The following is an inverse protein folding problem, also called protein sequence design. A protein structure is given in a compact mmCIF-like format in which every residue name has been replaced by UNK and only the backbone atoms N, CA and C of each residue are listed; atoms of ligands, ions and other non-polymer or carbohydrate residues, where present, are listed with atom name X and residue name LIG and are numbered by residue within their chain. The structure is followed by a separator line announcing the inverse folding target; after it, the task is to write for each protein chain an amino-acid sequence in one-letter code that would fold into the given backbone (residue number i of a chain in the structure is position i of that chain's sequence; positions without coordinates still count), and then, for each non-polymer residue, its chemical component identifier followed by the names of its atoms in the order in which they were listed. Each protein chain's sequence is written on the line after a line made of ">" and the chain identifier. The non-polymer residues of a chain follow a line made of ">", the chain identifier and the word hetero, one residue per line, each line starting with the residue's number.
data_IF_591939367674
#
_entry.id   IF_591939367674
#
_cell.length_a   1.000
_cell.length_b   1.000
_cell.length_c   1.000
_cell.angle_alpha   90.00
_cell.angle_beta   90.00
_cell.angle_gamma   90.00
#
_symmetry.space_group_name_H-M   'P 1'
#
loop_
_entity.id
_entity.type
_entity.pdbx_description
1 polymer ?
#
# COMPACT_ATOMS: atom_id res chain seq x y z
N UNK A 1 20.04 -7.02 0.29
CA UNK A 1 18.58 -6.74 -0.01
C UNK A 1 18.72 -5.35 0.22
N UNK A 2 18.37 -4.32 1.06
CA UNK A 2 17.91 -2.88 0.90
C UNK A 2 18.78 -2.63 0.28
N UNK A 3 20.30 -2.06 -0.12
CA UNK A 3 21.08 -1.75 -0.90
C UNK A 3 21.24 -2.51 -2.56
N UNK A 4 20.63 -3.55 -2.90
CA UNK A 4 20.33 -3.87 -4.18
C UNK A 4 19.11 -3.73 -4.78
N UNK A 5 18.42 -3.20 -4.12
CA UNK A 5 16.89 -2.83 -4.48
C UNK A 5 17.37 -0.90 -4.79
N UNK A 6 17.87 -0.44 -3.36
CA UNK A 6 18.23 1.08 -4.31
C UNK A 6 18.71 1.23 -5.36
N UNK A 7 19.99 0.51 -5.42
CA UNK A 7 20.95 0.31 -6.78
C UNK A 7 19.75 0.08 -8.14
N UNK A 8 19.11 -1.19 -7.98
CA UNK A 8 17.90 -1.00 -9.26
C UNK A 8 16.97 -0.05 -9.49
N UNK A 9 16.73 0.62 -8.44
CA UNK A 9 15.95 1.68 -8.76
C UNK A 9 16.18 3.23 -9.08
N UNK A 10 17.59 3.28 -8.43
CA UNK A 10 18.53 4.30 -9.10
C UNK A 10 18.91 3.81 -10.90
N UNK A 11 19.80 3.27 -11.19
CA UNK A 11 19.47 2.19 -12.26
C UNK A 11 18.19 2.35 -13.47
N UNK A 12 16.79 1.82 -13.26
CA UNK A 12 15.99 1.74 -13.67
C UNK A 12 15.02 3.32 -13.63
N UNK A 13 14.79 4.05 -12.29
CA UNK A 13 14.69 5.39 -12.66
C UNK A 13 15.27 6.80 -12.98
N UNK A 14 16.77 6.42 -13.12
CA UNK A 14 17.72 7.82 -13.19
C UNK A 14 18.20 8.01 -12.42
N UNK A 15 18.52 9.63 -12.16
CA UNK A 15 18.30 10.37 -10.78
C UNK A 15 16.93 11.15 -11.31
N UNK A 16 15.81 11.12 -11.90
CA UNK A 16 14.28 11.48 -11.84
C UNK A 16 13.52 10.68 -10.89
N UNK A 17 13.58 11.30 -9.83
CA UNK A 17 12.69 10.78 -8.87
C UNK A 17 11.10 10.29 -9.20
N UNK A 18 10.80 9.69 -10.49
CA UNK A 18 9.70 9.34 -11.51
C UNK A 18 9.58 7.94 -10.64
N UNK A 19 8.20 7.55 -11.36
CA UNK A 19 8.27 5.62 -11.07
C UNK A 19 8.44 5.14 -12.79
N UNK A 20 9.12 3.91 -12.28
CA UNK A 20 9.35 3.18 -13.39
C UNK A 20 8.18 1.73 -13.62
N UNK A 21 7.94 1.48 -14.83
CA UNK A 21 6.67 0.49 -14.17
C UNK A 21 7.52 -0.72 -14.32
N UNK A 22 8.56 -0.78 -14.39
CA UNK A 22 9.34 -2.16 -14.49
C UNK A 22 9.35 -2.85 -12.97
N UNK A 23 9.32 -4.18 -13.07
CA UNK A 23 9.30 -4.90 -11.25
C UNK A 23 10.75 -5.09 -11.27
N UNK A 24 11.26 -4.94 -9.92
CA UNK A 24 12.18 -5.59 -9.45
C UNK A 24 11.60 -6.97 -8.54
N UNK A 25 12.07 -7.59 -9.40
CA UNK A 25 11.89 -9.06 -8.69
C UNK A 25 13.24 -9.66 -7.86
N UNK A 26 12.68 -9.98 -6.21
CA UNK A 26 13.49 -10.47 -5.70
C UNK A 26 13.34 -11.82 -5.09
N UNK A 27 13.96 -12.99 -5.08
CA UNK A 27 13.42 -14.41 -4.90
C UNK A 27 14.31 -14.56 -3.61
N UNK A 28 13.22 -15.42 -2.23
CA UNK A 28 13.71 -15.71 -1.64
C UNK A 28 13.91 -17.07 -1.33
N UNK A 29 14.82 -18.32 -0.92
CA UNK A 29 14.33 -19.35 -0.66
C UNK A 29 14.92 -19.99 0.63
N UNK A 30 13.84 -20.10 1.67
CA UNK A 30 14.36 -20.72 2.90
C UNK A 30 13.08 -21.85 3.34
N UNK A 31 13.81 -22.98 3.83
CA UNK A 31 12.47 -24.20 4.32
C UNK A 31 11.24 -23.35 5.56
N UNK A 32 11.71 -22.17 6.15
CA UNK A 32 11.00 -21.21 6.82
C UNK A 32 9.41 -20.18 6.34
N UNK A 33 10.01 -20.56 5.32
CA UNK A 33 8.38 -19.76 4.26
C UNK A 33 7.26 -19.93 3.34
N UNK A 34 6.98 -19.68 3.71
CA UNK A 34 5.59 -20.01 3.13
C UNK A 34 5.69 -19.49 1.43
N UNK A 35 5.14 -20.31 0.35
CA UNK A 35 5.47 -19.89 -1.28
C UNK A 35 3.98 -19.00 -1.37
N UNK A 36 4.76 -17.72 -1.28
CA UNK A 36 3.80 -16.72 -0.99
C UNK A 36 4.62 -15.52 -2.53
N UNK A 37 3.53 -14.76 -3.27
CA UNK A 37 4.33 -13.59 -3.99
C UNK A 37 3.66 -12.45 -3.28
N UNK A 38 4.87 -11.65 -2.82
CA UNK A 38 4.26 -10.37 -1.96
C UNK A 38 4.49 -9.25 -3.18
N UNK A 39 3.79 -8.05 -3.03
CA UNK A 39 3.99 -7.17 -4.39
C UNK A 39 4.09 -5.97 -2.94
N UNK A 40 5.19 -5.21 -3.46
CA UNK A 40 5.33 -3.57 -2.61
C UNK A 40 5.08 -2.76 -3.64
N UNK A 41 4.45 -1.74 -3.69
CA UNK A 41 3.90 -0.75 -4.27
C UNK A 41 4.66 0.68 -4.06
N UNK A 42 4.57 1.51 -4.30
CA UNK A 42 4.88 2.97 -4.01
C UNK A 42 3.94 3.29 -3.08
N UNK A 43 4.26 4.74 -2.36
CA UNK A 43 3.30 4.97 -1.51
C UNK A 43 2.40 5.89 -2.56
N UNK A 44 1.34 6.48 -2.06
CA UNK A 44 0.90 7.71 -2.95
C UNK A 44 1.08 9.27 -2.78
N UNK A 45 1.81 9.18 -3.17
CA UNK A 45 2.61 10.89 -3.23
C UNK A 45 1.36 11.92 -3.90
N UNK A 46 0.91 12.70 -3.03
CA UNK A 46 -0.66 13.74 -3.63
C UNK A 46 0.66 15.10 -4.35
N UNK A 47 1.39 15.59 -3.85
CA UNK A 47 2.10 16.57 -3.74
C UNK A 47 3.67 16.18 -4.43
N UNK A 48 3.98 16.41 -5.61
CA UNK A 48 5.44 16.29 -6.48
C UNK A 48 6.52 16.68 -5.35
N UNK A 49 7.39 16.12 -5.12
CA UNK A 49 8.55 16.71 -4.29
C UNK A 49 9.50 16.74 -4.96
N UNK A 50 10.51 17.74 -5.35
CA UNK A 50 11.68 18.16 -5.59
C UNK A 50 11.45 17.72 -7.48
N UNK A 51 12.34 16.50 -8.33
CA UNK A 51 12.16 16.84 -9.51
C UNK A 51 11.01 15.62 -10.02
N UNK A 52 9.89 15.24 -9.57
CA UNK A 52 8.75 14.60 -9.40
C UNK A 52 7.97 15.38 -10.75
N UNK A 53 7.68 14.52 -11.36
CA UNK A 53 6.41 15.30 -12.68
C UNK A 53 5.01 15.43 -11.41
N UNK A 54 4.78 16.60 -12.17
CA UNK A 54 3.64 16.49 -11.42
C UNK A 54 2.50 15.88 -11.70
N UNK A 55 2.44 15.07 -12.38
CA UNK A 55 1.65 13.75 -12.43
C UNK A 55 1.74 12.79 -12.17
N UNK A 56 2.65 12.39 -11.04
CA UNK A 56 3.01 11.32 -10.12
C UNK A 56 2.05 10.76 -9.26
N UNK A 57 1.07 11.21 -8.88
CA UNK A 57 -0.20 10.88 -8.33
C UNK A 57 -0.93 9.86 -9.07
N UNK A 58 -1.78 10.70 -10.71
CA UNK A 58 -1.57 9.44 -11.73
C UNK A 58 -1.01 8.56 -11.64
N UNK A 59 0.27 8.43 -12.18
CA UNK A 59 0.96 7.44 -12.13
C UNK A 59 0.92 6.18 -11.52
N UNK A 60 1.35 6.58 -9.99
CA UNK A 60 1.04 6.01 -8.74
C UNK A 60 -0.21 5.35 -8.69
N UNK A 61 -1.16 5.98 -8.76
CA UNK A 61 -2.80 5.21 -8.84
C UNK A 61 -2.45 4.76 -9.65
N UNK A 62 -2.52 5.00 -10.95
CA UNK A 62 -2.78 4.31 -12.08
C UNK A 62 -2.16 2.39 -12.32
N UNK A 63 -0.81 2.25 -11.64
CA UNK A 63 -0.12 1.70 -11.29
C UNK A 63 -0.51 0.97 -10.32
N UNK A 64 -1.07 1.21 -9.25
CA UNK A 64 -1.41 0.77 -8.20
C UNK A 64 -2.85 -0.24 -8.53
N UNK A 65 -3.63 0.15 -9.19
CA UNK A 65 -5.21 0.17 -9.89
C UNK A 65 -4.54 -1.46 -10.94
N UNK A 66 -3.83 -0.77 -11.55
CA UNK A 66 -3.18 -1.98 -12.29
C UNK A 66 -2.56 -3.56 -11.53
N UNK A 67 -2.58 -3.44 -10.59
CA UNK A 67 -2.26 -4.49 -9.88
C UNK A 67 -3.35 -5.09 -9.16
N UNK A 68 -4.17 -4.44 -8.61
CA UNK A 68 -5.51 -5.05 -7.18
C UNK A 68 -6.44 -4.67 -7.89
N UNK A 69 -6.58 -4.49 -9.32
CA UNK A 69 -7.29 -4.94 -10.47
C UNK A 69 -7.76 -6.21 -10.71
N UNK A 70 -7.06 -7.17 -10.38
CA UNK A 70 -6.67 -8.24 -10.56
C UNK A 70 -7.71 -9.18 -9.46
N UNK A 71 -8.64 -9.84 -10.14
CA UNK A 71 -9.49 -10.73 -8.96
C UNK A 71 -8.83 -11.69 -8.21
N UNK A 72 -7.79 -12.61 -8.64
CA UNK A 72 -6.84 -13.46 -7.83
C UNK A 72 -5.93 -12.41 -6.89
N UNK A 73 -5.85 -11.57 -6.60
CA UNK A 73 -4.85 -10.35 -5.98
C UNK A 73 -5.54 -10.33 -4.53
N UNK A 74 -4.82 -10.31 -3.88
CA UNK A 74 -5.71 -9.90 -1.98
C UNK A 74 -4.90 -8.46 -2.42
N UNK A 75 -5.71 -7.74 -1.42
CA UNK A 75 -4.88 -6.34 -1.15
C UNK A 75 -4.83 -6.04 0.34
N UNK A 76 -3.52 -5.66 0.54
CA UNK A 76 -3.59 -5.05 2.15
C UNK A 76 -3.44 -3.43 1.78
N UNK A 77 -4.38 -3.04 2.50
CA UNK A 77 -4.80 -1.41 2.86
C UNK A 77 -4.30 -1.20 4.02
N UNK A 78 -2.88 -0.64 3.90
CA UNK A 78 -2.19 -0.52 5.09
C UNK A 78 -2.41 0.94 5.41
N UNK A 79 -3.03 2.08 6.71
CA UNK A 79 -3.25 2.91 7.18
C UNK A 79 -2.14 3.67 8.38
N UNK A 80 -1.79 4.51 8.44
CA UNK A 80 -1.23 4.70 9.82
C UNK A 80 -2.45 5.16 11.20
N UNK A 81 -2.21 4.62 12.13
CA UNK A 81 -3.15 5.17 13.19
C UNK A 81 -3.63 6.24 13.73
N UNK A 82 -2.67 7.20 13.43
CA UNK A 82 -2.85 8.64 13.44
C UNK A 82 -3.24 9.43 12.15
N UNK A 83 -3.70 8.83 11.44
CA UNK A 83 -4.46 9.58 10.18
C UNK A 83 -6.05 8.90 10.35
N UNK A 84 -6.78 9.51 9.97
CA UNK A 84 -8.57 9.39 9.51
C UNK A 84 -8.66 8.24 8.46
N UNK A 85 -9.24 7.00 9.38
CA UNK A 85 -9.28 6.04 8.42
C UNK A 85 -10.25 6.06 7.15
N UNK A 86 -10.96 7.08 7.38
CA UNK A 86 -12.41 7.49 6.25
C UNK A 86 -11.50 8.12 5.05
N UNK A 87 -10.53 8.68 5.56
CA UNK A 87 -9.52 9.85 4.63
C UNK A 87 -8.84 8.83 4.03
N UNK A 88 -8.41 7.42 4.43
CA UNK A 88 -7.52 6.52 3.97
C UNK A 88 -7.67 6.13 2.12
N UNK A 89 -6.26 6.64 1.69
CA UNK A 89 -6.33 6.60 0.25
C UNK A 89 -6.17 5.28 -0.17
N UNK A 90 -5.58 4.33 0.62
CA UNK A 90 -5.72 3.01 0.25
C UNK A 90 -6.88 2.48 0.48
N UNK A 91 -7.66 2.64 1.35
CA UNK A 91 -9.15 1.85 1.50
C UNK A 91 -9.99 2.64 0.67
N UNK A 92 -9.79 3.53 -0.16
CA UNK A 92 -10.72 4.41 -1.24
C UNK A 92 -10.01 3.57 -2.40
N UNK A 93 -8.98 3.03 -2.73
CA UNK A 93 -8.73 2.36 -4.03
C UNK A 93 -8.97 1.16 -3.87
N UNK A 94 -8.91 0.09 -2.55
CA UNK A 94 -9.32 -1.30 -2.73
C UNK A 94 -10.77 -0.90 -2.59
N UNK A 95 -11.47 -0.24 -2.06
CA UNK A 95 -13.54 0.09 -2.25
C UNK A 95 -13.48 -0.26 -3.49
N UNK A 96 -12.78 0.80 -4.72
CA UNK A 96 -13.04 0.75 -5.96
C UNK A 96 -13.39 -0.04 -6.58
N UNK A 97 -12.13 -1.38 -6.13
CA UNK A 97 -12.23 -2.54 -7.26
C UNK A 97 -12.47 -3.61 -6.47
N UNK A 98 -12.95 -4.02 -5.06
CA UNK A 98 -13.45 -4.40 -4.01
C UNK A 98 -14.38 -3.57 -3.15
N UNK A 99 -15.61 -3.53 -3.97
CA UNK A 99 -16.62 -2.72 -2.78
C UNK A 99 -17.27 -4.01 -2.16
N UNK A 100 -16.81 -4.96 -1.99
CA UNK A 100 -17.37 -5.80 -1.05
C UNK A 100 -16.46 -5.97 0.25
N UNK A 101 -15.16 -5.78 0.10
CA UNK A 101 -14.24 -6.44 0.99
C UNK A 101 -13.67 -7.76 0.85
N UNK A 102 -14.23 -8.24 0.10
CA UNK A 102 -13.61 -10.30 -0.04
C UNK A 102 -12.51 -10.45 -0.09
N UNK A 103 -11.86 -9.35 -0.66
CA UNK A 103 -10.44 -9.89 -1.07
C UNK A 103 -9.19 -8.73 0.19
N UNK A 104 -9.97 -7.74 0.64
CA UNK A 104 -8.97 -6.64 0.84
C UNK A 104 -8.97 -7.52 2.95
N UNK A 105 -7.38 -7.09 3.32
CA UNK A 105 -7.14 -6.80 4.29
C UNK A 105 -7.00 -5.46 5.39
N UNK A 106 -7.40 -4.42 5.81
CA UNK A 106 -7.03 -3.81 6.47
C UNK A 106 -5.67 -3.94 7.48
N UNK A 107 -4.92 -2.83 7.58
CA UNK A 107 -4.09 -3.15 8.49
C UNK A 107 -3.54 -1.72 8.87
N UNK A 108 -4.22 -1.73 10.71
CA UNK A 108 -3.53 -0.36 10.80
C UNK A 108 -1.95 -0.54 11.63
N UNK A 109 -0.94 0.80 11.47
CA UNK A 109 0.12 1.00 12.04
C UNK A 109 0.19 2.18 12.66
N UNK A 110 1.37 2.01 13.23
CA UNK A 110 2.21 3.11 14.45
C UNK A 110 0.92 3.58 14.72
N UNK A 111 0.37 2.21 16.17
CA UNK A 111 -0.32 2.49 17.25
C UNK A 111 0.17 2.79 18.32
N UNK A 112 1.34 3.35 18.13
CA UNK A 112 2.93 3.78 19.40
C UNK A 112 2.50 5.79 19.36
N UNK A 113 1.65 5.89 17.96
CA UNK A 113 2.50 7.56 17.68
C UNK A 113 0.34 8.38 17.48
N UNK A 114 -0.61 7.03 18.02
CA UNK A 114 -1.73 7.52 18.30
C UNK A 114 -2.28 9.05 19.04
N UNK A 115 -2.99 10.12 19.12
CA UNK A 115 -3.05 10.95 19.89
C UNK A 115 -4.07 9.99 20.83
N UNK A 116 -4.01 10.94 22.20
CA UNK A 116 -4.45 10.94 23.28
C UNK A 116 -6.22 11.19 23.13
N UNK A 117 -6.77 10.01 23.06
CA UNK A 117 -8.31 10.30 23.11
C UNK A 117 -9.05 9.01 21.90
N UNK A 118 -7.83 9.22 21.20
CA UNK A 118 -8.52 8.13 20.23
C UNK A 118 -8.42 6.71 20.23
N UNK A 119 -9.49 5.94 20.06
CA UNK A 119 -9.75 4.65 20.52
C UNK A 119 -8.99 3.37 19.50
N UNK A 120 -8.00 2.90 19.19
CA UNK A 120 -8.00 2.11 17.84
C UNK A 120 -8.84 1.28 18.03
N UNK A 121 -9.37 0.49 18.90
CA UNK A 121 -10.51 -0.52 19.24
C UNK A 121 -11.83 -0.36 18.32
N UNK A 122 -12.19 0.97 18.04
CA UNK A 122 -13.36 1.55 17.41
C UNK A 122 -12.88 0.81 16.03
N UNK A 123 -11.71 1.02 16.03
CA UNK A 123 -11.10 1.18 14.44
C UNK A 123 -11.24 -0.88 14.29
N UNK A 124 -10.65 -1.17 15.17
CA UNK A 124 -10.03 -2.87 14.89
C UNK A 124 -11.64 -3.57 14.82
N UNK A 125 -12.56 -2.37 15.52
CA UNK A 125 -13.74 -3.88 15.67
C UNK A 125 -14.82 -3.75 14.74
N UNK A 126 -14.40 -3.14 13.16
CA UNK A 126 -15.47 -2.53 12.20
C UNK A 126 -16.63 -2.04 12.67
N UNK A 127 -16.56 -0.96 13.49
CA UNK A 127 -17.55 0.10 13.32
C UNK A 127 -17.01 1.33 12.54
N UNK A 128 -15.65 1.58 11.93
CA UNK A 128 -15.48 2.40 11.04
C UNK A 128 -15.54 1.93 9.61
N UNK A 129 -14.97 0.60 9.76
CA UNK A 129 -14.98 -0.23 8.32
C UNK A 129 -15.78 -1.61 8.34
N UNK A 130 -16.58 -1.77 7.47
CA UNK A 130 -16.41 -3.15 7.25
C UNK A 130 -15.56 -3.84 6.28
N UNK A 131 -14.55 -4.85 6.73
CA UNK A 131 -14.23 -5.61 5.31
C UNK A 131 -14.23 -7.33 6.17
N UNK A 132 -14.33 -7.62 5.18
CA UNK A 132 -15.30 -9.31 5.05
C UNK A 132 -13.70 -10.29 5.91
N UNK A 133 -12.37 -9.96 5.56
CA UNK A 133 -10.93 -10.78 5.90
C UNK A 133 -10.69 -9.99 6.96
N UNK A 134 -11.14 -8.53 7.42
CA UNK A 134 -11.15 -8.23 8.92
C UNK A 134 -10.06 -7.02 8.91
N UNK A 135 -10.09 -6.56 9.83
CA UNK A 135 -9.06 -5.49 10.68
C UNK A 135 -7.70 -6.34 11.17
N UNK A 136 -6.53 -5.55 11.33
CA UNK A 136 -5.46 -6.39 11.84
C UNK A 136 -4.37 -5.28 12.21
#
# INVERSE_FOLDING_TARGET
>A
MGREIVQETERSCGTNKGIHPAQIGLRVFSPNVVSLTLVDLPGITRIPVGDQPPDIEDQIINMILGYIKRPNTLILAITPANTDFATSEAIKLARMVDPDGARTLAVVTKLDIMDKGTDAMEVLCGHVFNVRLGLR
#
